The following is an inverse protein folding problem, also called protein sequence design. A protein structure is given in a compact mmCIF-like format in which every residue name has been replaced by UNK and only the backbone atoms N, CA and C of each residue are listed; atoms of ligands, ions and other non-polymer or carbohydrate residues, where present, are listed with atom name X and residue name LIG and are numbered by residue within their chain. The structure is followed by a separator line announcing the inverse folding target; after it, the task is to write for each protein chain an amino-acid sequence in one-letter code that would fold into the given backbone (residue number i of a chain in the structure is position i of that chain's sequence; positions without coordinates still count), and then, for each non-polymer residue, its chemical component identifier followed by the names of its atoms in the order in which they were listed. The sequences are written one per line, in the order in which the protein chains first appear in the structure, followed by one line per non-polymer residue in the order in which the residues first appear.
data_IF_431946829693
#
_entry.id   IF_431946829693
#
_cell.length_a   1.000
_cell.length_b   1.000
_cell.length_c   1.000
_cell.angle_alpha   90.00
_cell.angle_beta   90.00
_cell.angle_gamma   90.00
#
_symmetry.space_group_name_H-M   'P 1'
#
loop_
_entity.id
_entity.type
_entity.pdbx_description
1 polymer ?
#
# COMPACT_ATOMS: atom_id res chain seq x y z
N UNK A 1 3.72 21.51 3.42
CA UNK A 1 2.61 20.99 2.07
C UNK A 1 1.59 19.89 2.92
N UNK A 2 0.56 20.20 2.67
CA UNK A 2 -0.44 18.99 3.54
C UNK A 2 -0.58 18.28 2.49
N UNK A 3 -0.54 16.82 2.57
CA UNK A 3 -0.79 15.80 1.81
C UNK A 3 -2.55 15.64 2.13
N UNK A 4 -3.08 15.52 1.57
CA UNK A 4 -4.96 15.23 1.01
C UNK A 4 -5.17 13.85 2.01
N UNK A 5 -6.24 13.43 1.67
CA UNK A 5 -6.87 12.32 2.19
C UNK A 5 -7.77 11.81 1.42
N UNK A 6 -7.89 10.16 0.77
CA UNK A 6 -8.59 9.48 0.07
C UNK A 6 -9.87 9.08 0.82
N UNK A 7 -11.26 9.33 0.77
CA UNK A 7 -12.32 8.80 1.54
C UNK A 7 -12.94 7.39 0.99
N UNK A 8 -12.73 6.39 1.50
CA UNK A 8 -12.98 5.14 1.79
C UNK A 8 -14.37 4.79 2.52
N UNK A 9 -14.93 3.40 2.41
CA UNK A 9 -16.12 2.70 2.92
C UNK A 9 -15.66 3.06 4.73
N UNK A 10 -17.44 3.11 5.41
CA UNK A 10 -16.90 2.90 6.52
C UNK A 10 -16.20 4.46 7.39
N UNK A 11 -15.99 5.64 7.02
CA UNK A 11 -15.95 6.52 7.34
C UNK A 11 -13.91 6.50 7.45
N UNK A 12 -13.20 5.53 6.75
CA UNK A 12 -11.98 5.29 6.91
C UNK A 12 -11.27 5.88 5.66
N UNK A 13 -10.01 6.81 5.99
CA UNK A 13 -9.64 7.53 5.44
C UNK A 13 -7.85 7.38 5.33
N UNK A 14 -7.06 7.44 4.37
CA UNK A 14 -5.34 7.56 4.59
C UNK A 14 -5.35 8.74 3.50
N UNK A 15 -4.25 8.51 3.76
CA UNK A 15 -3.18 10.08 2.63
C UNK A 15 -2.70 9.66 1.67
N UNK A 16 -3.08 10.00 0.31
CA UNK A 16 -3.01 10.31 -0.85
C UNK A 16 -1.74 9.77 -1.01
N UNK A 17 -0.89 9.23 -0.18
CA UNK A 17 0.97 8.94 -0.67
C UNK A 17 0.49 8.37 0.98
N UNK A 18 1.91 7.23 0.51
CA UNK A 18 2.28 6.30 1.61
C UNK A 18 3.88 6.38 1.47
N UNK A 19 4.76 5.73 2.53
CA UNK A 19 5.65 5.77 2.56
C UNK A 19 6.26 3.49 2.61
N UNK A 20 6.36 3.39 1.30
CA UNK A 20 6.45 1.88 1.31
C UNK A 20 8.08 1.70 2.35
N UNK A 21 7.98 0.42 3.11
CA UNK A 21 9.26 0.39 4.12
C UNK A 21 10.22 -1.16 3.85
N UNK A 22 9.65 -1.57 2.67
CA UNK A 22 10.76 -2.59 2.16
C UNK A 22 12.38 -2.64 2.53
N UNK A 23 12.51 -3.46 2.74
CA UNK A 23 14.28 -3.26 3.34
C UNK A 23 15.02 -1.96 3.98
N UNK A 24 13.27 -1.52 4.43
CA UNK A 24 14.15 -0.30 5.39
C UNK A 24 14.18 -0.94 7.21
N UNK A 25 15.37 -1.69 7.01
CA UNK A 25 15.63 -2.04 8.39
C UNK A 25 16.56 -1.56 9.06
N UNK A 26 16.89 -2.01 10.48
CA UNK A 26 17.92 -1.86 10.88
C UNK A 26 18.19 -0.45 11.86
N UNK A 27 18.94 0.45 11.91
CA UNK A 27 19.23 2.06 12.61
C UNK A 27 18.85 2.74 11.07
N UNK A 28 19.27 2.21 10.26
CA UNK A 28 19.68 3.17 8.70
C UNK A 28 18.06 3.13 8.06
N UNK A 29 17.35 2.14 8.05
CA UNK A 29 16.34 2.01 7.70
C UNK A 29 15.15 2.52 9.33
N UNK A 30 15.77 2.77 10.21
CA UNK A 30 14.68 3.81 11.33
C UNK A 30 14.99 4.88 10.88
N UNK A 31 16.52 5.52 10.41
CA UNK A 31 16.36 6.82 10.76
C UNK A 31 15.67 7.47 8.96
N UNK A 32 15.61 6.57 8.32
CA UNK A 32 14.88 6.75 7.12
C UNK A 32 13.75 6.94 6.85
N UNK A 33 13.09 6.35 7.58
CA UNK A 33 11.65 6.35 8.36
C UNK A 33 11.38 7.41 8.96
N UNK A 34 12.18 8.22 10.10
CA UNK A 34 12.01 9.47 10.13
C UNK A 34 12.27 10.65 9.46
N UNK A 35 13.24 10.33 8.87
CA UNK A 35 13.13 11.95 7.68
C UNK A 35 12.43 11.51 6.82
N UNK A 36 11.22 11.02 6.64
CA UNK A 36 10.43 10.38 5.93
C UNK A 36 9.09 11.21 6.45
N UNK A 37 8.99 11.21 7.57
CA UNK A 37 7.71 11.69 8.64
C UNK A 37 8.15 13.04 8.85
N UNK A 38 9.07 13.65 9.06
CA UNK A 38 9.68 14.57 8.99
C UNK A 38 9.49 15.74 7.63
N UNK A 39 9.47 15.05 6.45
CA UNK A 39 9.17 15.33 4.91
C UNK A 39 7.25 15.85 4.85
N UNK A 40 6.80 14.92 5.84
CA UNK A 40 5.80 15.18 5.52
C UNK A 40 4.65 13.24 5.72
N UNK A 41 5.38 12.13 5.33
CA UNK A 41 4.33 11.08 5.17
C UNK A 41 3.80 11.10 6.58
N UNK A 42 2.92 10.55 6.72
CA UNK A 42 1.51 10.36 7.67
C UNK A 42 1.63 8.63 7.30
N UNK A 43 1.84 7.93 6.43
CA UNK A 43 1.18 6.94 6.14
C UNK A 43 2.75 6.01 5.55
N UNK A 44 2.77 4.42 6.19
CA UNK A 44 4.02 4.33 6.47
C UNK A 44 3.42 2.43 6.44
N UNK A 45 4.25 1.73 5.56
CA UNK A 45 3.60 0.64 5.27
C UNK A 45 4.66 -0.61 4.98
N UNK A 46 4.01 -1.28 6.11
CA UNK A 46 5.48 -2.33 6.45
C UNK A 46 4.79 -3.86 6.46
N UNK A 47 4.67 -4.68 6.74
CA UNK A 47 4.66 -6.38 6.72
C UNK A 47 5.27 -6.79 7.74
N UNK A 48 4.66 -8.07 8.45
CA UNK A 48 5.41 -8.95 8.81
C UNK A 48 6.83 -9.44 8.33
N UNK A 49 6.39 -10.12 7.25
CA UNK A 49 7.29 -10.81 6.21
C UNK A 49 9.15 -9.53 5.70
N UNK A 50 8.94 -8.19 6.34
CA UNK A 50 10.00 -7.62 5.66
C UNK A 50 10.57 -7.42 6.90
N UNK A 51 10.68 -8.35 7.85
CA UNK A 51 11.49 -7.81 9.04
C UNK A 51 11.36 -6.97 9.87
N UNK A 52 11.14 -5.93 9.71
CA UNK A 52 11.75 -4.80 9.44
C UNK A 52 10.69 -3.72 10.90
N UNK A 53 9.42 -4.66 11.13
CA UNK A 53 8.52 -3.86 12.18
C UNK A 53 9.11 -3.39 13.16
N UNK A 54 9.96 -3.68 13.92
CA UNK A 54 10.75 -3.09 14.79
C UNK A 54 11.11 -1.60 14.76
N UNK A 55 11.72 -1.72 13.40
CA UNK A 55 12.22 -0.36 12.73
C UNK A 55 11.18 0.84 12.24
N UNK A 56 10.23 0.07 12.03
CA UNK A 56 9.23 1.36 11.98
C UNK A 56 8.55 1.81 13.38
N UNK A 57 8.51 0.45 13.85
CA UNK A 57 8.03 1.20 15.43
C UNK A 57 9.07 1.85 16.36
N UNK A 58 10.32 1.54 15.94
CA UNK A 58 11.23 3.04 16.72
C UNK A 58 10.78 4.40 15.91
N UNK A 59 11.32 4.13 14.74
CA UNK A 59 10.84 5.40 13.60
C UNK A 59 9.43 6.46 14.77
N UNK A 60 8.49 5.38 14.62
CA UNK A 60 7.05 6.36 14.95
C UNK A 60 7.35 6.67 16.17
N UNK A 61 7.96 6.54 17.42
CA UNK A 61 8.15 6.54 18.62
C UNK A 61 9.11 7.50 18.60
N UNK A 62 9.89 7.63 17.78
CA UNK A 62 11.36 8.53 17.45
C UNK A 62 10.60 9.83 16.62
N UNK A 63 9.36 9.79 16.07
CA UNK A 63 9.02 10.61 14.90
C UNK A 63 8.91 12.12 15.80
N UNK A 64 8.62 12.38 17.23
CA UNK A 64 8.35 13.74 17.64
C UNK A 64 6.89 13.77 17.18
N UNK A 65 6.21 12.90 16.14
CA UNK A 65 4.33 13.51 16.39
C UNK A 65 3.86 12.56 17.13
N UNK A 66 2.41 13.19 17.90
CA UNK A 66 1.53 12.48 18.13
C UNK A 66 1.44 10.98 17.70
N UNK A 67 0.99 9.86 18.37
CA UNK A 67 0.93 8.75 17.32
C UNK A 67 -0.52 8.63 16.80
N UNK A 68 -1.50 9.33 17.00
CA UNK A 68 -2.73 9.36 16.08
C UNK A 68 -2.53 10.28 14.64
N UNK A 69 -1.91 10.81 14.48
CA UNK A 69 -1.11 11.75 13.51
C UNK A 69 -0.70 10.71 12.29
N UNK A 70 -0.16 8.86 12.67
CA UNK A 70 0.58 8.41 11.45
C UNK A 70 0.01 7.30 11.83
N UNK A 71 -0.46 6.55 10.36
CA UNK A 71 -1.06 5.47 10.14
C UNK A 71 -0.35 4.29 9.70
N UNK A 72 0.03 3.22 10.52
CA UNK A 72 0.80 2.25 10.56
C UNK A 72 0.06 1.11 9.81
N UNK A 73 0.92 0.27 8.83
CA UNK A 73 0.33 -0.78 8.22
C UNK A 73 1.34 -1.87 8.28
N UNK A 74 0.60 -3.05 8.40
CA UNK A 74 1.33 -4.56 8.36
C UNK A 74 0.42 -5.28 7.96
N UNK A 75 1.24 -6.86 7.60
CA UNK A 75 0.34 -7.24 6.68
C UNK A 75 1.08 -8.68 7.62
N UNK A 76 -0.05 -9.50 7.45
CA UNK A 76 -0.32 -10.90 7.85
C UNK A 76 0.42 -12.04 6.53
N UNK A 77 1.37 -13.22 7.12
CA UNK A 77 2.39 -13.50 6.08
C UNK A 77 1.46 -14.97 5.49
N UNK A 78 1.28 -15.09 4.62
CA UNK A 78 0.41 -16.28 4.14
C UNK A 78 0.06 -17.93 4.57
N UNK A 79 1.87 -17.95 5.35
CA UNK A 79 1.80 -19.55 6.25
C UNK A 79 1.52 -19.12 7.62
N UNK A 80 0.56 -17.94 8.28
CA UNK A 80 0.20 -18.28 8.99
C UNK A 80 -1.81 -17.69 8.93
N UNK A 81 -2.57 -18.43 7.78
CA UNK A 81 -3.75 -18.08 7.67
C UNK A 81 -4.87 -18.91 8.49
N UNK A 82 -4.17 -19.77 9.09
CA UNK A 82 -5.09 -20.45 10.17
C UNK A 82 -5.50 -19.28 11.66
N UNK A 83 -6.84 -19.32 11.92
CA UNK A 83 -7.08 -18.24 12.64
C UNK A 83 -5.96 -18.16 13.94
N UNK A 84 -5.53 -19.18 14.84
CA UNK A 84 -5.00 -19.37 16.15
C UNK A 84 -3.25 -18.72 15.60
N UNK A 85 -3.14 -18.99 14.69
CA UNK A 85 -1.81 -18.47 13.95
C UNK A 85 -1.64 -17.09 14.20
N UNK A 86 -2.91 -16.56 12.93
CA UNK A 86 -2.79 -15.12 12.68
C UNK A 86 -3.35 -14.05 13.79
N UNK A 87 -4.19 -14.89 14.70
CA UNK A 87 -4.04 -13.77 15.91
C UNK A 87 -3.26 -14.04 16.81
N UNK A 88 -2.03 -15.05 16.98
CA UNK A 88 -0.82 -15.08 17.26
C UNK A 88 0.19 -13.83 16.50
N UNK A 89 0.04 -14.11 15.55
CA UNK A 89 0.96 -13.20 14.83
C UNK A 89 0.55 -11.59 14.61
N UNK A 90 -0.68 -11.26 14.62
CA UNK A 90 -0.87 -9.98 15.00
C UNK A 90 -0.72 -9.51 16.05
N UNK A 91 -0.83 -10.09 17.05
CA UNK A 91 -0.36 -9.95 18.84
C UNK A 91 1.54 -9.52 18.54
N UNK A 92 1.68 -10.43 17.84
CA UNK A 92 3.65 -10.33 17.79
C UNK A 92 4.35 -9.30 17.14
N UNK A 93 2.84 -8.91 15.94
CA UNK A 93 3.30 -7.39 15.18
C UNK A 93 3.08 -6.20 16.10
N UNK A 94 2.42 -6.36 16.29
CA UNK A 94 1.96 -5.04 17.94
C UNK A 94 3.11 -4.80 18.81
N UNK A 95 3.51 -6.29 18.80
CA UNK A 95 4.80 -6.31 20.00
C UNK A 95 6.00 -6.39 19.24
N UNK A 96 6.06 -6.54 18.58
CA UNK A 96 7.64 -6.23 17.48
C UNK A 96 8.05 -4.58 17.14
N UNK A 97 6.45 -4.11 16.89
CA UNK A 97 6.70 -2.47 16.56
C UNK A 97 6.49 -1.74 18.08
N UNK A 98 6.25 -2.39 19.39
CA UNK A 98 6.17 -1.71 20.43
C UNK A 98 5.27 -0.67 20.04
N UNK A 99 4.24 -0.92 19.57
CA UNK A 99 2.64 -0.36 19.74
C UNK A 99 1.85 -0.49 20.39
N UNK A 100 0.31 0.72 20.98
CA UNK A 100 -0.47 -0.47 21.67
C UNK A 100 -1.51 -0.95 20.17
N UNK A 101 -1.08 -0.72 18.83
CA UNK A 101 -2.18 -0.71 18.03
C UNK A 101 -1.42 -0.89 16.74
N UNK A 102 -1.69 -1.38 15.50
CA UNK A 102 -1.24 -1.36 14.75
C UNK A 102 -3.03 -0.24 13.65
N UNK A 103 -2.32 0.83 12.80
CA UNK A 103 -3.99 1.30 11.97
C UNK A 103 -4.69 0.63 10.97
N UNK A 104 -3.67 -0.05 10.37
CA UNK A 104 -4.44 -1.00 9.24
C UNK A 104 -3.57 -1.94 9.50
N UNK A 105 -4.14 -3.62 8.85
CA UNK A 105 -3.37 -4.71 9.36
C UNK A 105 -4.19 -5.53 7.38
N UNK A 106 -3.32 -5.70 6.98
CA UNK A 106 -3.69 -6.23 5.27
C UNK A 106 -3.35 -8.11 5.71
N UNK A 107 -4.30 -8.71 5.18
CA UNK A 107 -3.65 -9.85 4.35
C UNK A 107 -2.89 -9.92 2.90
N UNK A 108 -1.17 -10.24 3.30
CA UNK A 108 -0.64 -9.85 2.31
C UNK A 108 -0.42 -10.37 0.83
N UNK A 109 -1.12 -11.74 0.82
CA UNK A 109 -1.70 -12.85 -0.01
C UNK A 109 -2.55 -13.33 0.34
N UNK A 110 -3.74 -13.70 -0.89
CA UNK A 110 -4.67 -14.77 -0.48
C UNK A 110 -4.51 -16.26 -0.61
N UNK A 111 -3.24 -16.74 -1.26
CA UNK A 111 -2.80 -17.99 -1.12
C UNK A 111 -3.98 -19.09 -1.23
N UNK A 112 -4.52 -18.46 -2.48
CA UNK A 112 -6.00 -19.46 -2.91
C UNK A 112 -5.96 -20.95 -3.00
N UNK A 113 -4.93 -21.65 -3.15
CA UNK A 113 -4.90 -23.24 -3.11
C UNK A 113 -4.44 -23.57 -2.13
N UNK A 114 -4.26 -22.63 -0.65
CA UNK A 114 -4.10 -23.21 0.89
C UNK A 114 -6.06 -22.94 1.02
N UNK A 115 -6.51 -21.79 0.30
CA UNK A 115 -7.79 -21.62 0.58
C UNK A 115 -8.01 -21.27 2.26
N UNK A 116 -7.47 -20.82 2.63
CA UNK A 116 -7.41 -20.09 4.29
C UNK A 116 -7.71 -18.50 4.50
N UNK A 117 -7.73 -17.79 3.26
CA UNK A 117 -7.82 -16.79 3.48
C UNK A 117 -9.21 -16.08 4.16
N UNK A 118 -10.25 -16.35 3.99
CA UNK A 118 -11.33 -16.43 4.55
C UNK A 118 -11.36 -16.56 6.25
N UNK A 119 -10.64 -17.76 6.88
CA UNK A 119 -10.22 -17.83 8.05
C UNK A 119 -9.29 -16.97 8.62
N UNK A 120 -8.50 -16.78 8.06
CA UNK A 120 -7.53 -15.21 7.55
C UNK A 120 -8.19 -13.95 8.11
N UNK A 121 -9.32 -13.95 7.44
CA UNK A 121 -10.10 -12.52 7.38
C UNK A 121 -10.78 -12.48 8.65
N UNK A 122 -11.65 -13.36 9.39
CA UNK A 122 -12.04 -13.43 10.62
C UNK A 122 -11.50 -13.69 11.73
N UNK A 123 -9.94 -14.03 11.58
CA UNK A 123 -8.76 -13.54 12.46
C UNK A 123 -8.46 -11.89 12.27
N UNK A 124 -8.61 -11.23 11.55
CA UNK A 124 -8.29 -9.73 11.58
C UNK A 124 -9.28 -9.21 12.46
N UNK A 125 -10.60 -10.04 11.87
CA UNK A 125 -11.97 -8.93 12.39
C UNK A 125 -12.22 -9.31 14.18
N UNK A 126 -11.54 -10.58 14.62
CA UNK A 126 -11.37 -10.61 15.88
C UNK A 126 -10.45 -10.19 16.41
N UNK A 127 -8.97 -9.57 15.61
CA UNK A 127 -8.00 -8.73 16.03
C UNK A 127 -8.76 -7.29 16.53
N UNK A 128 -9.29 -6.91 15.51
CA UNK A 128 -10.08 -5.66 14.94
C UNK A 128 -11.06 -5.71 16.76
N UNK A 129 -12.01 -6.36 16.79
CA UNK A 129 -12.94 -6.50 18.27
C UNK A 129 -12.02 -6.57 19.70
N UNK A 130 -11.01 -7.03 19.91
CA UNK A 130 -9.78 -6.72 20.45
C UNK A 130 -8.53 -5.25 20.29
N UNK A 131 -9.72 -4.38 19.84
CA UNK A 131 -8.49 -3.36 19.70
C UNK A 131 -7.10 -3.48 19.34
N UNK A 132 -6.13 -4.70 18.74
CA UNK A 132 -4.62 -4.88 18.21
C UNK A 132 -4.69 -4.15 17.35
N UNK A 133 -5.63 -4.07 16.03
CA UNK A 133 -5.91 -3.34 14.77
C UNK A 133 -6.97 -2.58 14.90
N UNK A 134 -7.21 -1.54 14.01
CA UNK A 134 -7.97 -0.54 13.95
C UNK A 134 -8.86 -0.59 13.15
N UNK A 135 -8.46 -0.73 11.69
CA UNK A 135 -8.96 -0.77 10.33
C UNK A 135 -8.44 -2.52 9.85
N UNK A 136 -8.93 -3.23 9.14
CA UNK A 136 -8.69 -4.46 8.27
C UNK A 136 -8.98 -4.25 6.93
N UNK A 137 -7.73 -5.03 6.09
CA UNK A 137 -7.99 -4.94 4.54
C UNK A 137 -6.88 -5.89 4.19
N UNK A 138 -7.09 -6.01 2.99
CA UNK A 138 -6.16 -7.10 2.03
C UNK A 138 -5.23 -6.47 1.32
N UNK A 139 -4.60 -7.52 0.85
CA UNK A 139 -3.55 -7.10 -0.48
C UNK A 139 -3.38 -8.30 -1.70
N UNK A 140 -3.05 -7.81 -2.73
CA UNK A 140 -3.51 -8.87 -4.04
C UNK A 140 -4.64 -9.58 -4.01
N UNK A 141 -5.51 -9.29 -3.41
CA UNK A 141 -7.11 -9.80 -3.95
C UNK A 141 -8.16 -9.50 -4.94
N UNK A 142 -8.47 -10.19 -5.56
CA UNK A 142 -8.85 -10.12 -6.98
C UNK A 142 -10.57 -10.36 -6.55
N UNK A 143 -11.44 -9.45 -7.48
CA UNK A 143 -12.71 -9.30 -7.21
C UNK A 143 -13.09 -10.38 -6.65
N UNK A 144 -12.90 -11.74 -7.56
CA UNK A 144 -13.46 -12.60 -6.76
C UNK A 144 -13.09 -13.63 -5.41
N UNK A 145 -12.37 -12.96 -4.62
CA UNK A 145 -11.44 -13.05 -3.32
C UNK A 145 -12.54 -12.05 -2.47
N UNK A 146 -12.58 -10.97 -2.73
CA UNK A 146 -13.11 -10.29 -2.06
C UNK A 146 -14.79 -10.43 -2.22
N UNK A 147 -15.46 -11.01 -3.30
CA UNK A 147 -16.76 -11.02 -3.26
C UNK A 147 -17.05 -12.63 -1.96
N UNK A 148 -15.99 -13.34 -2.15
CA UNK A 148 -15.95 -14.52 -1.15
C UNK A 148 -16.06 -13.79 0.48
N UNK A 149 -15.30 -13.30 0.68
CA UNK A 149 -14.86 -12.29 2.18
C UNK A 149 -16.04 -11.73 2.27
N UNK A 150 -16.74 -10.88 1.39
CA UNK A 150 -18.06 -10.33 1.44
C UNK A 150 -18.87 -11.49 1.98
N UNK A 151 -19.91 -12.53 0.79
CA UNK A 151 -20.28 -13.79 1.33
C UNK A 151 -20.50 -14.31 2.51
N UNK A 152 -19.28 -14.77 2.94
CA UNK A 152 -18.86 -15.68 4.00
C UNK A 152 -18.88 -15.25 5.37
N UNK A 153 -18.59 -13.96 5.40
CA UNK A 153 -18.22 -12.79 6.31
C UNK A 153 -18.98 -11.85 6.45
N UNK A 154 -19.81 -11.57 6.02
CA UNK A 154 -20.55 -10.10 5.48
C UNK A 154 -19.95 -8.97 5.57
N UNK A 155 -18.33 -9.05 5.26
CA UNK A 155 -17.61 -7.69 5.66
C UNK A 155 -16.61 -7.46 4.52
N UNK A 156 -16.07 -6.45 3.69
CA UNK A 156 -15.68 -6.36 3.01
C UNK A 156 -14.18 -5.34 3.16
N UNK A 157 -12.87 -5.53 2.87
CA UNK A 157 -11.79 -4.62 3.30
C UNK A 157 -11.80 -3.27 3.18
N UNK A 158 -11.27 -2.35 4.08
CA UNK A 158 -11.29 -0.81 3.88
C UNK A 158 -9.88 -0.65 2.70
N UNK A 159 -9.08 -1.72 2.51
CA UNK A 159 -8.14 -1.35 1.70
C UNK A 159 -8.15 -2.37 0.64
N UNK A 160 -7.94 -2.45 -0.32
CA UNK A 160 -7.00 -3.98 -1.23
C UNK A 160 -5.88 -2.74 -1.99
N UNK A 161 -4.33 -3.32 -1.25
CA UNK A 161 -3.40 -3.18 -1.72
C UNK A 161 -2.72 -3.97 -3.31
N UNK A 162 -2.41 -3.36 -4.25
CA UNK A 162 -2.65 -4.29 -5.40
C UNK A 162 -1.25 -3.54 -6.36
N UNK A 163 -0.52 -4.72 -6.84
CA UNK A 163 0.08 -4.19 -7.79
C UNK A 163 -0.61 -3.00 -8.54
N UNK A 164 0.00 -1.72 -9.35
CA UNK A 164 -0.55 -0.77 -10.10
C UNK A 164 1.01 0.26 -10.16
N UNK A 165 0.73 0.50 -11.54
CA UNK A 165 2.11 1.24 -12.19
C UNK A 165 1.15 1.20 -13.92
N UNK A 166 1.61 2.27 -14.69
CA UNK A 166 1.32 2.61 -16.22
C UNK A 166 1.60 0.91 -16.98
N UNK A 167 2.38 0.68 -16.83
CA UNK A 167 2.42 -1.08 -17.06
C UNK A 167 1.56 -1.81 -17.01
N UNK A 168 0.97 -2.14 -15.52
CA UNK A 168 -0.19 -2.70 -15.12
C UNK A 168 -1.38 -2.08 -14.14
N UNK A 169 -2.29 -1.19 -14.81
CA UNK A 169 -2.97 -0.71 -14.51
C UNK A 169 -4.15 -1.14 -13.83
N UNK A 170 -4.41 -2.14 -14.03
CA UNK A 170 -5.47 -3.10 -13.03
C UNK A 170 -6.95 -2.48 -13.23
N UNK A 171 -7.70 -1.60 -14.51
CA UNK A 171 -8.51 -1.13 -14.60
C UNK A 171 -9.55 -1.77 -13.78
N UNK A 172 -9.83 -3.36 -14.26
CA UNK A 172 -11.24 -3.90 -13.67
C UNK A 172 -11.36 -4.20 -12.26
N UNK A 173 -9.98 -3.90 -11.70
CA UNK A 173 -9.97 -3.93 -10.34
C UNK A 173 -9.92 -2.86 -9.25
N UNK A 174 -9.79 -1.39 -10.09
CA UNK A 174 -9.90 0.09 -9.79
C UNK A 174 -11.52 0.10 -9.38
N UNK A 175 -12.34 -0.01 -10.74
CA UNK A 175 -13.68 -0.45 -10.90
C UNK A 175 -14.37 -0.81 -9.77
N UNK A 176 -14.12 -2.25 -9.63
CA UNK A 176 -14.59 -3.07 -8.40
C UNK A 176 -14.39 -2.06 -7.26
N UNK A 177 -12.98 -2.24 -6.96
CA UNK A 177 -13.21 -1.14 -5.82
C UNK A 177 -13.75 0.06 -5.43
N UNK A 178 -13.69 1.40 -6.89
CA UNK A 178 -14.75 2.06 -6.61
C UNK A 178 -16.03 1.56 -6.21
N UNK A 179 -16.47 1.15 -7.20
CA UNK A 179 -18.02 0.51 -6.53
C UNK A 179 -18.32 0.28 -5.41
N UNK A 180 -17.59 -0.57 -4.15
CA UNK A 180 -17.26 -0.90 -3.54
C UNK A 180 -16.80 -0.11 -2.45
N UNK A 181 -16.34 1.20 -2.42
CA UNK A 181 -15.64 2.41 -1.51
C UNK A 181 -14.75 1.76 -1.18
N UNK A 182 -13.92 0.87 -1.48
CA UNK A 182 -12.24 -0.22 -0.93
C UNK A 182 -11.41 1.28 -1.76
N UNK A 183 -10.69 1.39 -0.83
CA UNK A 183 -9.58 2.50 -1.13
C UNK A 183 -8.62 1.40 -1.79
N UNK A 184 -7.86 2.14 -2.66
CA UNK A 184 -6.92 0.91 -3.58
C UNK A 184 -5.27 1.59 -3.29
N UNK A 185 -4.65 0.88 -2.91
CA UNK A 185 -2.89 1.29 -2.57
C UNK A 185 -2.42 0.70 -3.40
N UNK A 186 -1.11 1.21 -4.06
CA UNK A 186 -0.94 0.71 -5.46
C UNK A 186 0.94 0.29 -4.83
N UNK A 187 1.37 -1.23 -4.46
CA UNK A 187 2.87 -1.16 -3.90
C UNK A 187 3.20 -1.38 -5.69
N UNK A 188 4.69 -1.33 -5.55
CA UNK A 188 5.80 -0.99 -6.95
C UNK A 188 5.34 0.16 -7.72
N UNK A 189 4.46 1.52 -7.51
CA UNK A 189 3.94 2.25 -8.09
C UNK A 189 4.64 3.23 -9.11
N UNK A 190 6.25 3.00 -9.17
CA UNK A 190 6.93 3.46 -9.94
C UNK A 190 7.96 2.14 -10.96
N UNK A 191 7.32 0.65 -10.83
CA UNK A 191 7.82 -0.32 -11.56
C UNK A 191 8.72 -0.78 -11.78
N UNK A 192 8.87 -0.57 -10.48
CA UNK A 192 10.23 -1.76 -9.60
C UNK A 192 11.03 -1.34 -10.25
N UNK A 193 12.27 -1.18 -10.88
CA UNK A 193 13.34 -1.65 -11.68
C UNK A 193 12.84 -1.97 -13.11
N UNK A 194 12.18 -1.43 -13.56
CA UNK A 194 11.41 -1.48 -14.98
C UNK A 194 12.25 -0.40 -15.84
N UNK A 195 12.00 -0.06 -17.31
CA UNK A 195 12.60 1.05 -17.96
C UNK A 195 11.18 2.19 -17.60
N UNK A 196 10.30 2.06 -17.22
CA UNK A 196 9.12 2.98 -16.72
C UNK A 196 9.72 4.46 -16.52
N UNK A 197 10.58 4.80 -15.58
CA UNK A 197 10.71 5.93 -15.88
C UNK A 197 11.30 6.64 -17.00
N UNK A 198 11.95 5.74 -17.51
CA UNK A 198 13.07 6.23 -18.31
C UNK A 198 12.12 6.23 -19.91
N UNK A 199 10.88 6.12 -20.01
CA UNK A 199 10.21 5.59 -20.96
C UNK A 199 9.77 7.21 -21.60
N UNK A 200 9.69 7.21 -22.98
CA UNK A 200 9.87 8.45 -23.67
C UNK A 200 8.59 9.32 -23.13
N UNK A 201 7.42 8.68 -23.63
CA UNK A 201 5.99 9.42 -23.13
C UNK A 201 5.79 9.90 -21.15
N UNK A 202 6.52 9.29 -20.50
CA UNK A 202 6.79 9.53 -19.20
C UNK A 202 7.56 11.23 -19.24
N UNK A 203 8.94 10.43 -19.42
CA UNK A 203 9.74 11.74 -19.57
C UNK A 203 9.85 13.21 -20.50
N UNK A 204 8.50 13.13 -21.95
CA UNK A 204 8.16 13.93 -22.12
C UNK A 204 6.83 14.35 -21.39
N UNK A 205 6.13 14.24 -20.53
CA UNK A 205 5.70 14.56 -19.96
C UNK A 205 6.01 15.67 -19.02
N UNK A 206 6.84 14.80 -18.48
CA UNK A 206 7.92 15.35 -16.82
C UNK A 206 8.63 16.42 -17.62
N UNK A 207 9.20 16.23 -18.81
CA UNK A 207 9.07 17.26 -19.12
C UNK A 207 8.58 19.26 -19.46
N UNK A 208 7.41 19.13 -19.91
CA UNK A 208 6.17 19.25 -20.34
C UNK A 208 5.85 20.34 -18.88
N UNK A 209 5.34 19.14 -18.12
CA UNK A 209 5.30 20.05 -16.75
C UNK A 209 6.27 20.72 -15.37
N UNK A 210 7.77 20.14 -16.14
CA UNK A 210 8.91 20.74 -15.29
C UNK A 210 9.13 19.66 -13.73
N UNK A 211 8.36 18.61 -13.73
CA UNK A 211 8.67 17.90 -13.01
C UNK A 211 9.99 16.49 -13.16
N UNK A 212 10.27 15.67 -12.11
CA UNK A 212 10.49 14.00 -12.20
C UNK A 212 9.67 13.29 -12.91
N UNK A 213 10.07 12.62 -13.57
CA UNK A 213 9.22 10.90 -14.24
C UNK A 213 8.76 10.77 -13.22
N UNK A 214 9.54 10.00 -11.76
CA UNK A 214 8.70 10.07 -10.75
C UNK A 214 7.76 10.34 -10.08
N UNK A 215 7.51 11.90 -10.16
CA UNK A 215 6.72 13.18 -9.95
C UNK A 215 5.35 12.49 -10.74
N UNK A 216 5.54 12.37 -11.92
CA UNK A 216 4.79 12.33 -13.29
C UNK A 216 3.76 10.61 -13.04
N UNK A 217 4.45 10.05 -12.66
CA UNK A 217 3.52 8.50 -12.52
C UNK A 217 2.91 8.93 -11.31
N UNK A 218 3.58 9.09 -10.22
CA UNK A 218 2.63 9.29 -9.02
C UNK A 218 1.49 10.49 -8.98
N UNK A 219 1.83 11.27 -9.53
CA UNK A 219 0.56 12.65 -9.82
C UNK A 219 -0.42 11.66 -10.79
N UNK A 220 0.13 10.89 -11.73
CA UNK A 220 -1.01 9.84 -12.44
C UNK A 220 -1.60 8.75 -11.36
N UNK A 221 -1.03 8.39 -10.12
CA UNK A 221 -1.83 7.51 -9.15
C UNK A 221 -2.87 8.27 -8.74
N UNK A 222 -2.21 9.26 -7.82
CA UNK A 222 -3.22 10.05 -6.85
C UNK A 222 -4.83 10.86 -7.93
N UNK A 223 -4.12 11.33 -9.33
CA UNK A 223 -5.85 11.76 -10.19
C UNK A 223 -6.75 10.82 -10.66
N UNK A 224 -5.76 8.75 -10.88
CA UNK A 224 -6.82 7.70 -10.75
C UNK A 224 -7.69 7.65 -9.19
N UNK A 225 -7.30 8.00 -8.43
CA UNK A 225 -7.72 8.18 -7.04
C UNK A 225 -7.34 6.50 -5.67
N UNK A 226 -5.76 6.25 -6.76
CA UNK A 226 -5.15 5.31 -5.87
C UNK A 226 -3.87 5.75 -4.63
N UNK A 227 -3.54 5.11 -3.95
CA UNK A 227 -2.92 5.67 -2.74
C UNK A 227 -1.26 5.03 -3.26
N UNK A 228 -0.67 5.43 -4.06
CA UNK A 228 0.95 5.05 -4.13
C UNK A 228 1.45 4.95 -2.77
N UNK A 229 2.59 3.56 -2.78
CA UNK A 229 3.28 3.65 -2.04
C UNK A 229 4.77 3.27 -2.03
N UNK A 230 5.67 4.86 -2.40
CA UNK A 230 6.30 4.43 -3.36
C UNK A 230 7.93 4.34 -1.70
N UNK A 231 8.40 3.59 -2.28
CA UNK A 231 9.80 2.87 -0.73
C UNK A 231 11.38 4.16 -1.61
N UNK A 232 11.51 4.76 -0.80
CA UNK A 232 13.33 5.48 -0.57
C UNK A 232 13.95 5.65 0.41
N UNK A 233 15.18 5.29 0.51
CA UNK A 233 15.64 5.49 1.29
C UNK A 233 16.23 7.13 1.26
N UNK A 234 16.53 7.88 0.23
CA UNK A 234 17.06 8.79 -0.10
C UNK A 234 15.85 10.04 0.45
N UNK A 235 16.30 10.82 1.14
CA UNK A 235 15.44 12.34 2.33
C UNK A 235 14.96 12.93 0.83
N UNK A 236 15.82 13.09 -0.30
CA UNK A 236 15.56 14.20 -1.33
C UNK A 236 14.32 13.66 -2.25
N UNK A 237 14.76 12.17 -2.77
CA UNK A 237 13.57 11.06 -3.42
C UNK A 237 12.13 11.18 -2.28
N UNK A 238 12.38 11.01 -1.08
CA UNK A 238 11.00 11.46 -0.46
C UNK A 238 9.97 12.59 -0.58
N UNK A 239 10.87 13.26 -0.63
CA UNK A 239 10.44 15.19 -0.38
C UNK A 239 10.24 15.19 -2.36
N UNK A 240 10.69 14.56 -3.32
CA UNK A 240 10.37 14.88 -4.65
C UNK A 240 9.09 14.02 -4.44
N UNK A 241 9.10 12.65 -3.78
CA UNK A 241 7.45 11.84 -3.74
C UNK A 241 6.35 12.68 -3.58
N UNK A 242 6.62 13.45 -2.14
CA UNK A 242 5.65 14.03 -1.86
C UNK A 242 4.90 15.64 -2.45
N UNK A 243 5.86 16.13 -3.54
CA UNK A 243 6.07 17.41 -3.89
C UNK A 243 4.83 17.14 -5.35
N UNK A 244 3.68 16.28 -5.50
CA UNK A 244 3.19 16.29 -6.48
C UNK A 244 1.39 16.33 -6.44
N UNK A 245 1.05 17.12 -5.52
CA UNK A 245 -0.42 17.43 -5.37
C UNK A 245 -0.42 18.87 -5.90
N UNK A 246 0.52 19.50 -6.27
CA UNK A 246 -0.08 20.92 -6.97
C UNK A 246 0.36 20.71 -8.84
N UNK A 247 0.32 19.12 -9.14
CA UNK A 247 0.88 18.46 -10.42
C UNK A 247 -0.32 18.30 -11.13
N UNK A 248 -1.07 19.01 -12.36
CA UNK A 248 -2.19 18.71 -12.94
C UNK A 248 -1.77 18.25 -14.28
N UNK A 249 -1.98 16.66 -14.52
CA UNK A 249 -1.91 16.15 -15.67
C UNK A 249 -3.20 16.47 -16.39
N UNK A 250 -3.35 16.55 -17.83
CA UNK A 250 -3.98 16.89 -18.84
C UNK A 250 -4.84 15.54 -18.71
N UNK A 251 -6.01 15.58 -19.59
CA UNK A 251 -6.73 14.20 -19.67
C UNK A 251 -5.73 13.65 -20.93
N UNK A 252 -4.75 14.19 -21.74
CA UNK A 252 -4.26 14.10 -22.89
C UNK A 252 -2.78 12.84 -22.51
N UNK A 253 -2.70 13.42 -21.30
CA UNK A 253 -1.44 13.42 -20.62
C UNK A 253 -1.92 11.73 -20.03
N UNK A 254 -2.75 11.92 -19.08
CA UNK A 254 -3.27 10.47 -18.58
C UNK A 254 -3.97 9.47 -19.69
N UNK A 255 -4.47 10.16 -21.00
CA UNK A 255 -4.73 8.70 -21.75
C UNK A 255 -3.20 8.62 -22.49
N UNK A 256 -1.96 9.22 -22.43
CA UNK A 256 -1.11 8.68 -23.31
C UNK A 256 0.04 7.33 -21.93
N UNK A 257 -0.30 8.00 -20.71
CA UNK A 257 0.34 7.06 -19.56
C UNK A 257 -0.53 5.92 -19.85
N UNK A 258 -1.96 6.01 -19.92
CA UNK A 258 -3.27 4.73 -20.07
C UNK A 258 -2.52 3.98 -21.16
N UNK A 259 -1.98 4.62 -22.50
CA UNK A 259 -1.65 3.62 -23.11
C UNK A 259 -0.45 2.65 -23.38
N UNK A 260 0.33 2.75 -21.72
CA UNK A 260 1.71 2.23 -21.75
C UNK A 260 1.03 0.95 -21.12
N UNK A 261 0.09 0.34 -20.94
CA UNK A 261 -0.46 -0.79 -20.49
C UNK A 261 -0.03 -2.37 -21.49
N UNK A 262 0.48 -3.24 -20.89
CA UNK A 262 0.52 -3.86 -21.83
C UNK A 262 0.74 -5.55 -20.80
N UNK A 263 -0.02 -6.29 -21.86
CA UNK A 263 -0.34 -7.88 -21.15
C UNK A 263 0.66 -8.42 -20.65
N UNK A 264 2.19 -8.12 -20.66
CA UNK A 264 3.37 -8.94 -19.78
C UNK A 264 3.70 -7.76 -18.90
N UNK A 265 2.82 -6.48 -18.52
CA UNK A 265 3.65 -5.78 -17.58
C UNK A 265 3.34 -6.24 -15.97
N UNK A 266 2.94 -7.40 -15.48
CA UNK A 266 2.79 -7.50 -14.35
C UNK A 266 4.57 -8.03 -13.66
N UNK A 267 4.83 -7.62 -12.70
CA UNK A 267 6.11 -7.76 -11.90
C UNK A 267 6.21 -9.31 -11.46
N UNK A 268 7.54 -9.81 -11.71
CA UNK A 268 7.58 -11.28 -10.91
C UNK A 268 6.57 -12.52 -11.26
N UNK A 269 5.73 -11.92 -12.57
CA UNK A 269 4.72 -13.03 -12.92
C UNK A 269 3.80 -13.44 -11.35
N UNK A 270 3.68 -12.91 -10.58
CA UNK A 270 3.12 -12.85 -9.40
C UNK A 270 1.67 -12.70 -9.19
N UNK A 271 0.82 -14.03 -9.91
CA UNK A 271 -0.56 -13.75 -10.49
C UNK A 271 -1.48 -14.04 -8.93
N UNK A 272 -1.85 -13.46 -8.65
CA UNK A 272 -3.13 -13.47 -6.95
C UNK A 272 -3.77 -15.01 -7.20
N UNK A 273 -4.48 -14.93 -8.55
CA UNK A 273 -5.45 -15.97 -9.21
C UNK A 273 -4.71 -17.90 -8.28
N UNK A 274 -3.12 -17.74 -9.00
CA UNK A 274 -2.37 -19.08 -8.07
C UNK A 274 -1.06 -18.59 -7.57
N UNK A 275 -0.47 -17.67 -7.17
CA UNK A 275 0.45 -17.58 -6.59
C UNK A 275 0.43 -17.60 -4.99
N UNK A 276 1.46 -18.25 -4.57
CA UNK A 276 1.51 -18.53 -3.22
C UNK A 276 2.95 -17.81 -2.05
N UNK A 277 2.59 -17.46 -1.03
CA UNK A 277 3.35 -16.82 -0.34
C UNK A 277 3.80 -17.42 0.97
N UNK A 278 4.71 -17.60 1.26
CA UNK A 278 5.08 -17.98 2.79
C UNK A 278 5.58 -17.47 3.72
#
# INVERSE_FOLDING_TARGET
MDVPFIEGRSGFSLPAIGLGTYSLDGIDGTNAVIEAVRAGYRLLDSAFNYENEGAVGAAVRRSGLPRHELIVTSKLPGRHHHFDDALTTIEESVMRMGLDHIDLYLIHWPNPLEDHYVEAWSALIEARNRSLVHHIGVSNFLPEHLERLRVETGELPVVNQIELHPYFPQVDALAYHREHGIITESWSPLGRGSDLLANPIITAIATEHDITPAQAVLAWHVQFGAVPIPKSKSIQRQRENLDIFDVELTQDDIGQIDSLARADGRLADQDPSVYQVF
#
